data_IF_915423551807
#
_entry.id   IF_915423551807
#
_cell.length_a   1.000
_cell.length_b   1.000
_cell.length_c   1.000
_cell.angle_alpha   90.00
_cell.angle_beta   90.00
_cell.angle_gamma   90.00
#
_symmetry.space_group_name_H-M   'P 1'
#
loop_
_entity.id
_entity.type
_entity.pdbx_description
1 polymer ?
#
# COMPACT_ATOMS: atom_id res chain seq x y z
N UNK A 1 56.87 -45.89 -64.14
CA UNK A 1 56.37 -44.68 -63.55
C UNK A 1 54.88 -45.11 -62.64
N UNK A 2 55.20 -44.29 -61.53
CA UNK A 2 53.92 -44.83 -60.51
C UNK A 2 53.23 -43.05 -60.41
N UNK A 3 51.81 -43.22 -60.34
CA UNK A 3 51.02 -42.04 -59.55
C UNK A 3 50.87 -42.67 -58.52
N UNK A 4 50.51 -41.65 -57.37
CA UNK A 4 49.08 -41.48 -57.34
C UNK A 4 48.65 -40.92 -55.82
N UNK A 5 48.30 -39.69 -55.81
CA UNK A 5 46.88 -39.22 -55.02
C UNK A 5 47.52 -38.49 -53.53
N UNK A 6 47.61 -37.17 -53.27
CA UNK A 6 47.21 -36.60 -52.19
C UNK A 6 45.77 -37.04 -51.51
N UNK A 7 45.84 -37.38 -50.21
CA UNK A 7 44.49 -37.18 -49.28
C UNK A 7 44.10 -35.61 -48.95
N UNK A 8 43.26 -35.55 -49.68
CA UNK A 8 42.95 -34.31 -48.83
C UNK A 8 41.69 -34.48 -47.88
N UNK A 9 41.94 -34.12 -46.96
CA UNK A 9 40.75 -34.53 -45.99
C UNK A 9 39.45 -33.27 -45.98
N UNK A 10 38.18 -33.80 -46.22
CA UNK A 10 37.30 -33.08 -45.76
C UNK A 10 37.34 -32.00 -44.45
N UNK A 11 36.91 -30.54 -44.80
CA UNK A 11 36.25 -29.48 -43.82
C UNK A 11 34.82 -29.93 -43.39
N UNK A 12 34.83 -30.11 -41.73
CA UNK A 12 33.14 -30.21 -41.67
C UNK A 12 32.70 -28.56 -41.69
N UNK A 13 32.09 -28.43 -43.36
CA UNK A 13 30.77 -27.03 -42.88
C UNK A 13 29.78 -27.09 -41.94
N UNK A 14 29.60 -26.26 -41.17
CA UNK A 14 28.28 -26.17 -40.41
C UNK A 14 27.93 -25.72 -40.59
N UNK A 15 26.43 -26.14 -41.17
CA UNK A 15 25.25 -25.58 -41.59
C UNK A 15 25.01 -24.71 -40.26
N UNK A 16 24.74 -23.94 -40.87
CA UNK A 16 24.03 -22.58 -40.31
C UNK A 16 22.67 -22.12 -40.84
N UNK A 17 21.39 -23.06 -39.75
CA UNK A 17 19.90 -23.37 -40.02
C UNK A 17 19.53 -21.98 -40.09
N UNK A 18 19.02 -21.98 -41.28
CA UNK A 18 18.73 -20.34 -41.88
C UNK A 18 16.84 -21.01 -41.21
N UNK A 19 16.25 -19.92 -40.33
CA UNK A 19 14.78 -20.03 -39.64
C UNK A 19 14.19 -19.65 -40.93
N UNK A 20 12.74 -20.52 -40.87
CA UNK A 20 11.52 -20.25 -41.73
C UNK A 20 10.83 -19.20 -41.12
N UNK A 21 10.09 -19.02 -42.16
CA UNK A 21 9.33 -17.67 -41.70
C UNK A 21 7.76 -18.67 -40.83
N UNK A 22 7.52 -19.72 -41.05
CA UNK A 22 6.98 -20.67 -40.42
C UNK A 22 7.43 -20.81 -38.65
N UNK A 23 8.69 -21.23 -39.04
CA UNK A 23 9.13 -21.69 -37.81
C UNK A 23 8.73 -19.94 -36.76
N UNK A 24 9.40 -19.13 -37.38
CA UNK A 24 8.93 -17.51 -36.75
C UNK A 24 7.43 -17.41 -36.14
N UNK A 25 6.60 -17.99 -36.97
CA UNK A 25 5.11 -18.23 -36.57
C UNK A 25 5.16 -18.49 -36.06
N UNK A 26 5.14 -20.10 -35.87
CA UNK A 26 4.60 -21.24 -34.77
C UNK A 26 5.95 -21.14 -33.67
N UNK A 27 6.69 -19.80 -33.60
CA UNK A 27 7.20 -20.04 -32.08
C UNK A 27 6.57 -18.55 -31.73
N UNK A 28 6.18 -17.88 -32.26
CA UNK A 28 4.98 -16.82 -31.43
C UNK A 28 3.89 -16.79 -31.22
N UNK A 29 3.44 -17.93 -32.01
CA UNK A 29 2.33 -18.24 -32.18
C UNK A 29 2.09 -19.16 -30.52
N UNK A 30 2.77 -20.44 -30.27
CA UNK A 30 3.36 -20.47 -28.81
C UNK A 30 3.70 -19.87 -27.35
N UNK A 31 4.61 -18.50 -27.59
CA UNK A 31 4.70 -17.37 -27.16
C UNK A 31 3.48 -16.83 -26.19
N UNK A 32 2.59 -16.34 -27.27
CA UNK A 32 1.20 -15.57 -27.37
C UNK A 32 0.68 -16.77 -26.45
N UNK A 33 0.27 -18.13 -26.74
CA UNK A 33 -0.21 -18.65 -25.60
C UNK A 33 0.40 -19.12 -24.25
N UNK A 34 1.90 -19.11 -24.22
CA UNK A 34 2.33 -19.34 -23.08
C UNK A 34 1.68 -17.96 -22.04
N UNK A 35 2.05 -16.58 -22.80
CA UNK A 35 1.83 -15.52 -22.00
C UNK A 35 0.26 -15.45 -21.36
N UNK A 36 -0.62 -15.88 -22.20
CA UNK A 36 -1.77 -15.91 -21.90
C UNK A 36 -2.39 -16.53 -20.85
N UNK A 37 -1.86 -17.74 -20.32
CA UNK A 37 -1.94 -18.79 -19.64
C UNK A 37 -0.94 -18.16 -18.25
N UNK A 38 0.34 -17.07 -18.72
CA UNK A 38 0.73 -16.89 -17.28
C UNK A 38 0.19 -15.68 -16.14
N UNK A 39 -1.03 -14.52 -17.28
CA UNK A 39 -1.38 -13.74 -16.98
C UNK A 39 -2.02 -14.03 -15.58
N UNK A 40 -2.83 -14.87 -15.33
CA UNK A 40 -3.66 -15.29 -14.23
C UNK A 40 -3.23 -15.09 -13.17
N UNK A 41 -1.77 -15.93 -13.25
CA UNK A 41 -0.81 -16.71 -12.02
C UNK A 41 -0.07 -15.08 -11.46
N UNK A 42 0.30 -14.02 -12.46
CA UNK A 42 0.44 -12.98 -12.04
C UNK A 42 -0.65 -11.83 -11.42
N UNK A 43 -1.27 -11.90 -11.88
CA UNK A 43 -2.42 -10.87 -11.16
C UNK A 43 -3.10 -11.38 -9.43
N UNK A 44 -2.84 -12.44 -9.45
CA UNK A 44 -2.73 -13.10 -7.79
C UNK A 44 -2.39 -12.68 -6.90
N UNK A 45 -0.92 -12.57 -7.34
CA UNK A 45 0.19 -12.03 -6.56
C UNK A 45 0.42 -10.90 -6.31
N UNK A 46 -0.04 -9.86 -7.91
CA UNK A 46 0.16 -8.08 -7.30
C UNK A 46 -0.89 -8.11 -6.37
N UNK A 47 -1.80 -9.00 -6.41
CA UNK A 47 -3.02 -8.05 -5.04
C UNK A 47 -2.53 -8.43 -3.50
N UNK A 48 -1.88 -9.65 -3.30
CA UNK A 48 -1.49 -9.79 -1.91
C UNK A 48 -0.48 -8.49 -1.59
N UNK A 49 0.37 -8.82 -2.56
CA UNK A 49 1.24 -6.88 -2.31
C UNK A 49 0.70 -5.55 -2.49
N UNK A 50 -0.07 -5.38 -2.76
CA UNK A 50 -0.90 -4.48 -2.87
C UNK A 50 -1.48 -4.10 -0.99
N UNK A 51 -2.35 -5.19 -0.76
CA UNK A 51 -2.72 -5.51 0.52
C UNK A 51 -1.58 -5.22 1.61
N UNK A 52 -0.81 -5.99 1.37
CA UNK A 52 0.44 -5.67 2.49
C UNK A 52 0.81 -4.21 2.80
N UNK A 53 1.47 -3.79 1.48
CA UNK A 53 1.76 -2.50 1.29
C UNK A 53 0.75 -1.95 2.18
N UNK A 54 -0.49 -1.67 2.04
CA UNK A 54 -1.16 -0.66 2.56
C UNK A 54 -1.50 -1.09 3.97
N UNK A 55 -1.42 -1.71 4.35
CA UNK A 55 -1.36 -2.06 5.91
C UNK A 55 0.41 -1.42 6.17
N UNK A 56 1.31 -1.58 5.79
CA UNK A 56 2.36 -1.74 5.90
C UNK A 56 2.59 0.24 6.03
N UNK A 57 2.02 0.58 4.97
CA UNK A 57 1.41 2.67 4.79
C UNK A 57 0.91 2.74 6.13
N UNK A 58 -0.51 1.98 6.75
CA UNK A 58 -0.77 2.48 7.98
C UNK A 58 -0.39 2.27 8.60
N UNK A 59 0.73 1.28 8.96
CA UNK A 59 1.30 1.42 10.04
C UNK A 59 2.54 2.33 10.26
N UNK A 60 2.87 2.43 9.20
CA UNK A 60 3.87 3.21 9.35
C UNK A 60 3.57 5.05 9.73
N UNK A 61 2.29 5.22 9.12
CA UNK A 61 1.22 6.64 9.53
C UNK A 61 0.86 6.25 11.15
N UNK A 62 0.02 5.60 11.24
CA UNK A 62 0.53 5.43 13.16
C UNK A 62 1.65 5.46 13.99
N UNK A 63 2.45 5.05 13.51
CA UNK A 63 3.94 4.69 13.75
C UNK A 63 4.38 6.56 13.80
N UNK A 64 4.18 7.08 12.85
CA UNK A 64 4.42 8.23 12.99
C UNK A 64 3.50 9.38 13.54
N UNK A 65 2.13 8.91 13.58
CA UNK A 65 1.40 9.80 14.61
C UNK A 65 1.95 10.19 16.34
N UNK A 66 2.15 8.35 16.45
CA UNK A 66 3.04 8.19 18.03
C UNK A 66 3.97 8.75 18.00
N UNK A 67 5.11 9.20 17.07
CA UNK A 67 5.96 9.84 16.93
C UNK A 67 5.89 11.33 17.12
N UNK A 68 4.94 11.78 16.41
CA UNK A 68 4.71 13.21 16.71
C UNK A 68 3.76 13.70 17.71
N UNK A 69 3.16 12.56 18.76
CA UNK A 69 2.49 12.71 19.77
C UNK A 69 3.65 12.93 20.85
N UNK A 70 4.59 12.32 20.95
CA UNK A 70 5.67 12.23 21.96
C UNK A 70 6.87 13.64 21.57
N UNK A 71 7.11 13.98 20.62
CA UNK A 71 7.96 14.84 20.31
C UNK A 71 7.26 16.27 20.25
N UNK A 72 5.96 16.41 19.98
CA UNK A 72 5.29 17.85 20.22
C UNK A 72 5.06 17.39 22.10
N UNK A 73 4.17 16.97 22.31
CA UNK A 73 3.69 16.69 23.67
C UNK A 73 2.27 17.14 23.22
N UNK A 74 1.37 17.02 22.32
CA UNK A 74 -0.28 16.91 21.66
C UNK A 74 -0.37 15.62 21.11
N UNK A 75 -2.03 15.32 22.02
CA UNK A 75 -3.07 14.07 21.30
C UNK A 75 -2.99 14.24 20.04
N UNK A 76 -2.50 13.16 19.03
CA UNK A 76 -2.42 12.76 17.83
C UNK A 76 -4.00 12.38 17.95
N UNK A 77 -4.45 12.11 16.67
CA UNK A 77 -5.45 11.44 16.27
C UNK A 77 -5.43 11.12 14.36
N UNK A 78 -5.73 9.90 14.38
CA UNK A 78 -5.80 9.19 13.56
C UNK A 78 -7.13 9.05 13.02
N UNK A 79 -7.65 9.31 11.67
CA UNK A 79 -8.85 9.11 11.44
C UNK A 79 -8.66 8.14 9.51
N UNK A 80 -9.89 7.47 9.92
CA UNK A 80 -10.10 6.75 8.22
C UNK A 80 -11.53 6.58 7.76
N UNK A 81 -11.19 6.71 6.47
CA UNK A 81 -12.39 6.66 5.96
C UNK A 81 -13.05 5.09 5.69
N UNK A 82 -14.42 5.63 6.26
CA UNK A 82 -14.65 3.53 6.28
C UNK A 82 -15.25 3.48 4.90
N UNK A 83 -14.94 2.42 4.22
CA UNK A 83 -15.57 1.54 3.03
C UNK A 83 -14.15 2.45 2.08
N UNK A 84 -14.03 3.32 2.19
CA UNK A 84 -12.99 4.21 1.17
C UNK A 84 -11.57 3.81 1.39
N UNK A 85 -10.40 4.74 0.81
CA UNK A 85 -9.41 4.90 0.61
C UNK A 85 -8.35 5.85 1.90
N UNK A 86 -9.19 6.72 2.36
CA UNK A 86 -8.34 7.97 2.36
C UNK A 86 -8.19 8.11 4.22
N UNK A 87 -7.24 8.54 4.71
CA UNK A 87 -6.94 8.72 6.24
C UNK A 87 -6.40 10.03 6.26
N UNK A 88 -6.30 10.68 7.57
CA UNK A 88 -5.72 11.82 7.51
C UNK A 88 -5.24 11.61 9.36
N UNK A 89 -4.11 12.31 9.72
CA UNK A 89 -3.55 12.37 10.91
C UNK A 89 -3.20 14.07 11.06
N UNK A 90 -3.82 14.68 12.57
CA UNK A 90 -3.74 15.71 13.19
C UNK A 90 -3.86 15.69 14.57
N UNK A 91 -3.44 17.00 15.15
CA UNK A 91 -3.50 17.16 16.75
C UNK A 91 -5.12 16.86 16.99
N UNK A 92 -5.56 16.65 18.06
CA UNK A 92 -6.53 16.51 18.55
C UNK A 92 -7.08 17.90 19.28
N UNK A 93 -6.48 18.32 19.73
CA UNK A 93 -6.28 20.00 20.00
C UNK A 93 -7.07 20.77 19.47
N UNK A 94 -7.82 21.78 19.42
CA UNK A 94 -8.57 22.85 18.56
C UNK A 94 -7.20 24.13 18.35
N UNK A 95 -6.40 24.33 19.43
CA UNK A 95 -5.40 25.61 19.55
C UNK A 95 -4.35 25.02 18.19
N UNK A 96 -3.56 23.33 18.96
CA UNK A 96 -3.00 22.90 18.08
C UNK A 96 -3.20 22.80 16.34
N UNK A 97 -4.48 22.41 16.34
CA UNK A 97 -5.00 22.46 14.56
C UNK A 97 -4.75 24.11 14.37
N UNK A 98 -4.84 25.06 14.97
CA UNK A 98 -5.23 26.10 13.82
C UNK A 98 -3.63 27.02 14.12
N UNK A 99 -2.86 26.37 15.32
CA UNK A 99 -1.53 27.27 15.18
C UNK A 99 -0.93 26.92 13.96
N UNK A 100 -0.19 27.99 13.57
CA UNK A 100 0.53 28.12 12.05
C UNK A 100 2.11 28.29 13.23
N UNK A 101 3.09 27.35 12.53
CA UNK A 101 4.78 27.85 12.68
C UNK A 101 4.86 29.21 12.64
N UNK A 102 5.30 29.78 14.28
CA UNK A 102 6.33 30.95 14.31
C UNK A 102 7.75 30.58 14.00
N UNK A 103 8.35 31.60 13.67
CA UNK A 103 9.86 31.21 13.45
C UNK A 103 10.78 30.57 14.42
N UNK A 104 11.23 29.60 14.55
CA UNK A 104 11.60 28.58 15.37
C UNK A 104 10.99 27.78 16.33
N UNK A 105 9.64 27.90 15.98
CA UNK A 105 8.58 27.24 16.31
C UNK A 105 8.30 26.08 15.44
N UNK A 106 8.48 24.48 15.75
CA UNK A 106 8.00 23.39 15.24
C UNK A 106 6.44 23.12 15.13
N UNK A 107 5.59 24.02 14.45
CA UNK A 107 4.37 23.53 14.19
C UNK A 107 3.74 21.86 14.54
N UNK A 108 2.43 21.58 14.52
CA UNK A 108 1.97 20.66 14.98
C UNK A 108 1.78 20.05 13.25
N UNK A 109 2.42 19.49 12.98
CA UNK A 109 2.08 18.75 11.37
C UNK A 109 0.74 18.03 11.29
N UNK A 110 0.27 18.27 10.25
CA UNK A 110 -0.72 17.45 9.71
C UNK A 110 -0.59 16.68 8.23
N UNK A 111 -1.33 14.94 8.16
CA UNK A 111 -1.02 14.56 7.32
C UNK A 111 -2.45 13.94 6.98
N UNK A 112 -2.14 14.37 5.69
CA UNK A 112 -3.33 13.70 4.61
C UNK A 112 -3.34 12.54 3.73
N UNK A 113 -3.40 11.28 3.58
CA UNK A 113 -3.09 10.21 2.75
C UNK A 113 -4.28 9.54 2.18
N UNK A 114 -3.83 8.76 1.00
CA UNK A 114 -4.58 7.99 0.46
C UNK A 114 -4.22 5.91 0.74
N UNK A 115 -4.66 5.17 0.50
CA UNK A 115 -4.16 3.73 -0.19
C UNK A 115 -3.32 3.38 -1.19
N UNK A 116 -2.70 2.84 -1.19
CA UNK A 116 -1.85 3.04 -2.55
C UNK A 116 -2.28 2.40 -4.19
N UNK A 117 -3.30 1.52 -3.38
CA UNK A 117 -3.83 0.61 -4.19
C UNK A 117 -5.37 1.27 -4.54
N UNK A 118 -5.80 1.07 -5.53
CA UNK A 118 -6.99 1.15 -6.10
C UNK A 118 -8.21 0.63 -5.73
N UNK A 119 -8.09 -1.22 -5.45
CA UNK A 119 -8.38 -1.85 -5.43
C UNK A 119 -8.59 -2.31 -3.90
N UNK A 120 -8.02 -1.44 -2.64
CA UNK A 120 -8.13 -1.76 -1.59
C UNK A 120 -8.70 -0.83 -0.54
N UNK A 121 -9.37 -1.04 0.37
CA UNK A 121 -10.14 0.02 0.98
C UNK A 121 -9.87 -0.11 2.53
N UNK A 122 -10.21 0.74 3.55
CA UNK A 122 -10.62 0.34 5.12
C UNK A 122 -12.03 -0.25 5.00
N UNK A 123 -11.85 -1.33 5.91
CA UNK A 123 -13.65 -2.02 6.11
C UNK A 123 -14.17 -1.16 6.56
N UNK A 124 -15.32 -0.76 6.60
CA UNK A 124 -16.59 -0.10 6.92
C UNK A 124 -17.52 -1.01 7.91
N UNK A 125 -17.76 -2.12 7.62
CA UNK A 125 -18.49 -2.92 8.73
C UNK A 125 -18.62 -3.06 10.50
N UNK A 126 -19.49 -1.88 10.88
CA UNK A 126 -19.82 -1.50 11.86
C UNK A 126 -19.58 -0.55 12.44
N UNK A 127 -18.18 0.70 11.61
CA UNK A 127 -17.64 1.56 11.96
C UNK A 127 -18.58 2.88 11.75
N UNK A 128 -18.62 3.53 12.97
CA UNK A 128 -19.41 4.68 13.21
C UNK A 128 -18.68 5.86 12.38
N UNK A 129 -19.21 6.55 12.15
CA UNK A 129 -18.77 7.68 10.90
C UNK A 129 -18.82 9.35 11.66
N UNK A 130 -18.45 10.04 11.47
CA UNK A 130 -18.48 11.38 11.80
C UNK A 130 -17.72 12.72 10.83
N UNK A 131 -18.13 13.28 10.77
CA UNK A 131 -17.99 14.42 9.55
C UNK A 131 -16.71 15.09 10.90
N UNK A 132 -15.82 15.55 10.32
CA UNK A 132 -14.72 16.93 10.89
C UNK A 132 -14.70 18.11 10.54
N UNK A 133 -14.47 18.99 11.31
CA UNK A 133 -14.82 20.38 11.24
C UNK A 133 -13.92 20.89 10.40
N UNK A 134 -14.25 21.48 9.14
CA UNK A 134 -13.01 22.06 7.61
C UNK A 134 -12.26 22.53 8.48
N UNK A 135 -11.99 23.58 9.46
CA UNK A 135 -10.93 24.37 10.14
C UNK A 135 -9.83 23.24 10.89
N UNK A 136 -10.25 22.37 11.45
CA UNK A 136 -9.06 20.85 11.53
C UNK A 136 -8.34 20.51 10.48
N UNK A 137 -8.95 20.58 9.41
CA UNK A 137 -8.50 19.99 8.48
C UNK A 137 -7.66 21.34 7.41
N UNK A 138 -7.88 22.88 8.24
CA UNK A 138 -7.05 24.18 7.33
C UNK A 138 -5.68 23.73 7.52
N UNK A 139 -5.01 24.40 5.93
CA UNK A 139 -3.54 23.85 5.82
C UNK A 139 -2.86 22.76 5.81
N UNK A 140 -3.56 21.31 5.97
CA UNK A 140 -3.17 20.11 4.92
C UNK A 140 -3.62 20.44 3.26
N UNK A 141 -1.88 19.53 3.18
CA UNK A 141 -2.00 19.95 1.38
C UNK A 141 -3.01 18.72 0.92
N UNK A 142 -3.81 19.39 -0.19
CA UNK A 142 -5.12 18.71 -0.82
C UNK A 142 -6.06 18.50 0.25
N UNK A 143 -6.22 19.90 1.44
CA UNK A 143 -7.53 19.64 1.90
C UNK A 143 -8.92 19.42 1.52
N UNK A 144 -9.25 20.03 -0.03
CA UNK A 144 -10.42 19.44 -0.66
C UNK A 144 -10.37 18.31 -0.71
N UNK A 145 -9.67 17.58 -0.49
CA UNK A 145 -10.09 16.13 -0.69
C UNK A 145 -10.82 15.05 0.42
N UNK A 146 -10.88 15.82 1.15
CA UNK A 146 -10.96 15.61 3.05
C UNK A 146 -11.88 16.24 3.70
N UNK A 147 -12.50 17.54 3.14
CA UNK A 147 -13.72 17.81 4.07
C UNK A 147 -14.85 17.41 4.08
N UNK A 148 -15.24 16.99 2.77
CA UNK A 148 -16.46 16.43 2.55
C UNK A 148 -16.36 14.35 3.06
N UNK A 149 -15.36 13.85 3.58
CA UNK A 149 -15.26 12.92 3.56
C UNK A 149 -15.61 12.14 5.42
N UNK A 150 -16.91 11.16 4.95
CA UNK A 150 -16.83 10.71 6.54
C UNK A 150 -15.66 9.86 6.98
N UNK A 151 -15.33 10.11 8.43
CA UNK A 151 -14.62 9.58 9.24
C UNK A 151 -14.82 8.19 10.02
N UNK A 152 -13.83 7.71 10.55
CA UNK A 152 -14.05 6.45 11.73
C UNK A 152 -13.73 8.14 12.86
N UNK A 153 -14.60 6.85 13.98
CA UNK A 153 -13.95 7.20 15.44
C UNK A 153 -12.62 7.14 15.40
N UNK A 154 -11.44 8.34 16.03
CA UNK A 154 -10.07 8.55 16.04
C UNK A 154 -9.44 7.65 16.89
N UNK A 155 -8.43 6.89 16.38
CA UNK A 155 -7.56 5.93 17.36
C UNK A 155 -6.78 7.33 17.88
N UNK A 156 -6.20 7.37 19.22
CA UNK A 156 -5.37 8.69 19.44
C UNK A 156 -4.34 7.53 20.02
N UNK A 157 -3.06 8.97 19.97
CA UNK A 157 -1.51 8.64 20.12
C UNK A 157 -1.77 9.71 21.31
N UNK A 158 -1.01 9.53 22.55
CA UNK A 158 -0.47 10.64 23.50
C UNK A 158 0.78 10.85 24.23
N UNK A 159 1.30 11.90 24.23
CA UNK A 159 2.47 12.47 24.57
C UNK A 159 3.40 11.16 25.11
N UNK A 160 3.05 10.62 25.86
CA UNK A 160 3.54 9.85 27.15
C UNK A 160 3.94 8.12 26.11
N UNK A 161 3.99 8.41 24.98
CA UNK A 161 3.60 7.51 24.18
C UNK A 161 2.79 5.61 24.07
N UNK A 162 1.65 6.30 24.89
CA UNK A 162 0.40 5.41 25.07
C UNK A 162 -0.91 5.26 23.68
N UNK A 163 -1.28 4.81 23.59
CA UNK A 163 -2.30 4.81 22.30
C UNK A 163 -3.90 4.30 23.04
N UNK A 164 -4.91 4.85 21.95
CA UNK A 164 -6.08 3.78 22.54
C UNK A 164 -6.11 2.90 21.61
N UNK A 165 -6.92 1.62 22.35
CA UNK A 165 -7.00 0.25 21.66
C UNK A 165 -7.61 0.90 20.41
N UNK A 166 -7.09 -0.25 19.43
CA UNK A 166 -7.76 -0.12 18.38
C UNK A 166 -7.32 -0.96 17.37
N UNK A 167 -8.63 -1.72 16.05
CA UNK A 167 -8.15 -2.36 15.41
C UNK A 167 -9.17 -2.14 14.20
N UNK A 168 -8.00 -1.93 12.33
CA UNK A 168 -9.02 -1.62 11.91
C UNK A 168 -8.24 -2.84 10.73
N UNK A 169 -9.43 -2.86 9.47
CA UNK A 169 -8.56 -3.96 8.59
C UNK A 169 -8.78 -2.92 6.96
N UNK A 170 -8.14 -3.50 6.57
CA UNK A 170 -8.13 -3.12 4.65
C UNK A 170 -8.48 -4.35 3.95
N UNK A 171 -8.83 -4.43 3.47
CA UNK A 171 -9.87 -5.05 2.60
C UNK A 171 -9.58 -4.89 1.08
N UNK A 172 -9.74 -6.24 0.15
CA UNK A 172 -9.59 -5.73 -1.50
C UNK A 172 -10.62 -6.15 -1.74
N UNK A 173 -10.78 -6.41 -3.06
CA UNK A 173 -11.81 -6.92 -4.04
C UNK A 173 -12.45 -8.46 -4.27
N UNK A 174 -11.41 -8.87 -3.61
CA UNK A 174 -11.51 -10.64 -2.97
C UNK A 174 -11.78 -10.99 -1.64
N UNK A 175 -12.36 -10.03 -0.79
CA UNK A 175 -12.22 -10.17 0.33
C UNK A 175 -10.93 -10.33 1.26
N UNK A 176 -10.14 -10.45 0.43
CA UNK A 176 -9.18 -10.74 1.60
C UNK A 176 -8.36 -9.76 2.57
N UNK A 177 -8.29 -9.78 3.57
CA UNK A 177 -7.96 -8.86 4.29
C UNK A 177 -6.72 -8.77 5.04
N UNK A 178 -6.20 -7.76 5.54
CA UNK A 178 -4.72 -7.30 6.71
C UNK A 178 -5.74 -6.82 7.74
N UNK A 179 -5.43 -7.01 8.88
CA UNK A 179 -5.60 -6.30 9.95
C UNK A 179 -4.50 -5.96 10.98
N UNK A 180 -4.83 -4.26 10.54
CA UNK A 180 -3.96 -3.50 11.79
C UNK A 180 -4.48 -3.29 13.16
N UNK A 181 -3.08 -3.60 14.02
CA UNK A 181 -4.42 -3.46 15.48
C UNK A 181 -2.65 -2.14 16.17
N UNK A 182 -3.40 -1.54 17.21
CA UNK A 182 -2.92 -0.77 18.19
C UNK A 182 -3.08 -1.06 19.47
N UNK A 183 -2.17 -1.42 19.89
CA UNK A 183 -2.44 -1.87 21.39
C UNK A 183 -2.27 -0.59 22.63
N UNK A 184 -2.92 -0.41 23.75
CA UNK A 184 -3.46 0.59 24.32
C UNK A 184 -2.34 1.44 25.20
N UNK A 185 -1.24 0.48 25.94
CA UNK A 185 -0.11 0.83 26.44
C UNK A 185 0.87 1.44 25.91
N UNK A 186 1.27 1.00 25.10
CA UNK A 186 3.12 0.89 24.39
C UNK A 186 2.64 1.79 22.74
N UNK A 187 1.28 1.79 22.35
CA UNK A 187 1.37 2.34 21.13
C UNK A 187 1.68 1.47 20.30
N UNK A 188 2.19 0.50 20.33
CA UNK A 188 2.75 -0.64 19.49
C UNK A 188 1.19 -0.83 18.46
N UNK A 189 2.17 -1.02 17.00
CA UNK A 189 1.46 -1.68 15.78
C UNK A 189 1.22 -2.47 15.03
N UNK A 190 1.14 -3.35 14.91
CA UNK A 190 1.29 -4.67 14.18
C UNK A 190 0.39 -4.87 12.91
N UNK A 191 0.91 -5.17 11.88
CA UNK A 191 0.14 -6.04 11.06
C UNK A 191 -0.31 -7.55 10.62
N UNK A 192 -0.98 -7.99 10.71
CA UNK A 192 -1.30 -9.54 10.51
C UNK A 192 -0.91 -10.22 9.24
N UNK A 193 -0.69 -11.28 8.69
CA UNK A 193 -0.38 -11.98 7.82
C UNK A 193 -2.05 -11.32 6.95
N UNK A 194 -1.61 -11.94 5.82
CA UNK A 194 -2.96 -11.75 5.05
C UNK A 194 -3.91 -13.05 4.99
N UNK A 195 -5.57 -12.80 5.70
CA UNK A 195 -6.47 -13.61 5.26
C UNK A 195 -7.42 -13.54 4.16
N UNK A 196 -7.74 -14.48 4.10
CA UNK A 196 -8.58 -14.81 3.05
C UNK A 196 -10.26 -15.02 3.70
N UNK A 197 -10.65 -13.69 3.54
CA UNK A 197 -12.08 -14.05 4.20
C UNK A 197 -12.85 -15.66 3.59
N UNK A 198 -12.68 -16.23 4.86
CA UNK A 198 -13.67 -17.72 4.43
C UNK A 198 -15.42 -17.26 4.76
N UNK A 199 -15.66 -17.02 2.95
CA UNK A 199 -17.06 -16.89 2.99
C UNK A 199 -17.64 -17.63 4.15
N UNK A 200 -18.60 -17.47 4.86
CA UNK A 200 -19.82 -18.36 5.50
C UNK A 200 -21.05 -17.93 5.15
#
# INVERSE_FOLDING_TARGET
MRANRQHRRPTTAGARGAFTLLEILLVMGVMVVAIGLAWPAIAVIQGEYRLRQGGQLVQAKLAWARLHAVETGHVYQFCFEPGGRKFIILPRDQEANTAQAGPGTRAPQKVGGSLPAENVHFDGTGVTTQTLPPEWLAGMTGEGNFTTVSWSAPILFYPDGSASSATLQIVDKKSRTVTVSVRPLTGAVSVSKIQSGTSR
#
